data_IF_799717256219
#
_entry.id   IF_799717256219
#
_cell.length_a   1.000
_cell.length_b   1.000
_cell.length_c   1.000
_cell.angle_alpha   90.00
_cell.angle_beta   90.00
_cell.angle_gamma   90.00
#
_symmetry.space_group_name_H-M   'P 1'
#
loop_
_entity.id
_entity.type
_entity.pdbx_description
1 polymer ?
#
# COMPACT_ATOMS: atom_id res chain seq x y z
N UNK A 1 -10.57 -6.43 -17.94
CA UNK A 1 -11.33 -7.68 -17.48
C UNK A 1 -10.65 -8.17 -16.36
N UNK A 2 -11.12 -8.08 -15.37
CA UNK A 2 -10.75 -8.15 -14.01
C UNK A 2 -10.63 -9.67 -13.34
N UNK A 3 -10.06 -10.30 -13.16
CA UNK A 3 -9.13 -11.64 -12.87
C UNK A 3 -9.83 -11.58 -11.54
N UNK A 4 -11.08 -12.36 -10.60
CA UNK A 4 -10.67 -12.49 -9.10
C UNK A 4 -10.02 -13.72 -8.77
N UNK A 5 -9.12 -13.74 -7.99
CA UNK A 5 -8.89 -15.27 -7.63
C UNK A 5 -9.25 -15.38 -6.19
N UNK A 6 -9.93 -16.48 -6.22
CA UNK A 6 -11.04 -16.98 -4.83
C UNK A 6 -9.76 -17.87 -4.15
N UNK A 7 -9.67 -17.17 -3.10
CA UNK A 7 -9.03 -18.48 -1.96
C UNK A 7 -10.16 -18.81 -1.04
N UNK A 8 -10.74 -20.51 -1.47
CA UNK A 8 -12.04 -21.11 -0.69
C UNK A 8 -11.29 -21.50 0.42
N UNK A 9 -11.46 -21.42 1.37
CA UNK A 9 -11.69 -22.67 2.74
C UNK A 9 -12.38 -23.41 3.22
N UNK A 10 -12.45 -24.61 3.21
CA UNK A 10 -13.92 -25.76 3.76
C UNK A 10 -13.62 -25.58 4.82
N UNK A 11 -14.99 -25.70 5.80
CA UNK A 11 -15.29 -25.74 7.07
C UNK A 11 -14.79 -26.65 7.60
N UNK A 12 -14.49 -26.91 8.57
CA UNK A 12 -14.14 -27.54 9.94
C UNK A 12 -13.41 -27.56 10.98
N UNK A 13 -13.72 -27.23 12.26
CA UNK A 13 -13.00 -27.92 13.26
C UNK A 13 -12.03 -26.31 13.88
N UNK A 14 -12.85 -25.75 14.71
CA UNK A 14 -12.07 -24.87 15.98
C UNK A 14 -10.65 -26.05 16.42
N UNK A 15 -9.56 -25.65 16.05
CA UNK A 15 -8.06 -26.58 16.30
C UNK A 15 -7.30 -25.52 15.95
N UNK A 16 -6.20 -25.41 17.15
CA UNK A 16 -4.91 -24.72 17.20
C UNK A 16 -4.34 -24.33 16.00
N UNK A 17 -3.79 -22.60 16.19
CA UNK A 17 -3.32 -22.08 14.65
C UNK A 17 -2.06 -23.11 14.46
N UNK A 18 -1.86 -23.79 14.01
CA UNK A 18 -0.53 -24.38 13.26
C UNK A 18 0.03 -23.40 12.15
N UNK A 19 1.53 -23.81 12.71
CA UNK A 19 3.01 -23.01 11.66
C UNK A 19 2.23 -22.92 10.08
N UNK A 20 1.48 -24.22 9.66
CA UNK A 20 1.69 -25.13 8.32
C UNK A 20 0.66 -24.51 7.71
N UNK A 21 -0.10 -23.42 8.27
CA UNK A 21 -1.33 -23.15 7.20
C UNK A 21 -0.85 -21.83 6.66
N UNK A 22 0.37 -21.05 7.36
CA UNK A 22 0.86 -20.05 6.55
C UNK A 22 1.87 -19.98 5.57
N UNK A 23 2.45 -21.11 5.36
CA UNK A 23 3.51 -21.62 4.23
C UNK A 23 2.75 -22.16 3.41
N UNK A 24 1.19 -22.62 3.11
CA UNK A 24 0.65 -22.83 2.35
C UNK A 24 -0.29 -21.69 1.88
N UNK A 25 -0.59 -20.96 2.81
CA UNK A 25 -1.05 -19.22 1.98
C UNK A 25 -0.07 -19.09 0.99
N UNK A 26 1.21 -18.67 1.79
CA UNK A 26 2.82 -17.83 1.22
C UNK A 26 3.41 -18.22 -0.14
N UNK A 27 2.76 -20.23 0.23
CA UNK A 27 2.92 -20.47 -1.43
C UNK A 27 2.29 -20.33 -2.58
N UNK A 28 0.87 -20.52 -2.20
CA UNK A 28 -0.66 -20.24 -3.09
C UNK A 28 -0.12 -18.81 -3.82
N UNK A 29 0.01 -17.87 -2.68
CA UNK A 29 0.24 -16.47 -2.97
C UNK A 29 1.80 -16.60 -4.47
N UNK A 30 2.61 -17.30 -3.64
CA UNK A 30 3.69 -17.29 -4.55
C UNK A 30 3.30 -18.20 -6.14
N UNK A 31 2.69 -19.02 -6.28
CA UNK A 31 2.16 -19.65 -7.31
C UNK A 31 1.75 -19.00 -8.81
N UNK A 32 0.75 -18.06 -7.87
CA UNK A 32 -0.16 -16.77 -8.35
C UNK A 32 0.36 -15.59 -9.06
N UNK A 33 1.33 -15.50 -8.64
CA UNK A 33 2.60 -14.65 -8.75
C UNK A 33 3.44 -15.06 -10.22
N UNK A 34 3.49 -16.30 -10.37
CA UNK A 34 4.70 -16.87 -10.88
C UNK A 34 4.01 -17.66 -12.75
N UNK A 35 2.32 -16.76 -12.90
CA UNK A 35 1.81 -17.87 -13.45
C UNK A 35 0.87 -17.22 -14.89
N UNK A 36 1.68 -15.32 -14.74
CA UNK A 36 1.02 -15.05 -16.76
C UNK A 36 1.95 -14.71 -17.33
N UNK A 37 2.45 -15.06 -18.27
CA UNK A 37 3.51 -15.25 -19.35
C UNK A 37 3.33 -13.84 -20.37
N UNK A 38 3.19 -12.33 -19.35
CA UNK A 38 3.69 -11.44 -20.15
C UNK A 38 3.86 -10.51 -19.27
N UNK A 39 5.49 -10.04 -19.15
CA UNK A 39 5.64 -9.47 -18.11
C UNK A 39 5.31 -7.98 -18.69
N UNK A 40 4.72 -7.08 -17.71
CA UNK A 40 4.73 -5.42 -18.14
C UNK A 40 6.05 -4.80 -17.52
N UNK A 41 6.44 -3.87 -18.95
CA UNK A 41 7.87 -3.14 -18.62
C UNK A 41 7.13 -1.78 -18.85
N UNK A 42 7.88 -0.79 -17.86
CA UNK A 42 7.73 0.72 -17.81
C UNK A 42 8.30 1.08 -19.14
N UNK A 43 7.78 2.05 -19.70
CA UNK A 43 8.29 2.89 -20.65
C UNK A 43 8.86 4.29 -20.94
N UNK A 44 9.75 4.73 -20.98
CA UNK A 44 10.12 6.54 -21.30
C UNK A 44 10.33 6.80 -19.88
N UNK A 45 10.86 5.85 -18.99
CA UNK A 45 10.96 6.45 -17.42
C UNK A 45 11.65 7.86 -16.66
N UNK A 46 11.20 8.75 -16.75
CA UNK A 46 11.99 9.59 -16.18
C UNK A 46 12.10 9.73 -14.50
N UNK A 47 12.93 9.57 -13.90
CA UNK A 47 13.20 9.93 -12.44
C UNK A 47 13.11 12.03 -11.90
N UNK A 48 12.05 12.28 -11.40
CA UNK A 48 12.38 13.90 -11.26
C UNK A 48 13.19 14.07 -9.72
N UNK A 49 14.48 14.23 -9.70
CA UNK A 49 15.14 14.39 -8.39
C UNK A 49 14.94 15.54 -7.74
N UNK A 50 14.28 17.02 -8.82
CA UNK A 50 14.31 18.07 -8.05
C UNK A 50 12.99 18.80 -8.18
N UNK A 51 11.92 17.75 -7.10
CA UNK A 51 10.93 17.58 -6.87
C UNK A 51 10.23 19.55 -5.88
N UNK A 52 10.14 20.26 -6.66
CA UNK A 52 9.86 21.76 -5.67
C UNK A 52 8.56 21.90 -5.21
N UNK A 53 7.65 21.10 -5.81
CA UNK A 53 6.23 21.41 -5.34
C UNK A 53 5.24 19.89 -6.18
N UNK A 54 5.02 19.66 -5.37
CA UNK A 54 3.97 18.03 -5.17
C UNK A 54 2.17 18.54 -4.80
N UNK A 55 1.60 18.20 -5.23
CA UNK A 55 0.12 18.21 -4.45
C UNK A 55 -0.34 17.08 -3.59
N UNK A 56 0.71 16.66 -3.37
CA UNK A 56 0.39 15.58 -2.63
C UNK A 56 1.28 15.09 -1.42
N UNK A 57 2.54 15.39 -1.62
CA UNK A 57 3.83 15.92 -0.66
C UNK A 57 4.38 17.08 -0.82
N UNK A 58 4.87 17.71 0.44
CA UNK A 58 5.63 18.43 0.59
C UNK A 58 6.95 18.29 1.55
N UNK A 59 8.10 17.98 1.31
CA UNK A 59 9.64 17.96 1.47
C UNK A 59 9.72 19.69 2.32
N UNK A 60 10.16 19.57 3.20
CA UNK A 60 10.27 20.51 3.85
C UNK A 60 11.23 20.13 5.26
N UNK A 61 11.64 20.86 6.39
CA UNK A 61 12.66 21.08 6.80
C UNK A 61 12.24 21.88 7.90
N UNK A 62 12.49 21.42 9.42
CA UNK A 62 12.42 22.09 10.66
C UNK A 62 13.60 22.30 11.94
N UNK A 63 13.98 23.43 11.55
CA UNK A 63 15.41 23.73 12.39
C UNK A 63 14.77 24.52 13.45
N UNK A 64 15.20 23.26 14.71
CA UNK A 64 15.10 24.26 15.80
C UNK A 64 15.81 23.91 16.87
N UNK A 65 15.87 24.82 18.26
CA UNK A 65 16.77 24.62 19.40
C UNK A 65 16.19 23.30 20.54
N UNK A 66 17.20 22.48 21.20
CA UNK A 66 16.44 21.68 21.86
C UNK A 66 17.86 21.68 23.01
N UNK A 67 17.32 22.89 23.91
CA UNK A 67 18.31 23.34 24.96
C UNK A 67 19.68 24.33 24.37
N UNK A 68 20.58 24.07 24.69
CA UNK A 68 21.82 24.68 23.46
C UNK A 68 21.99 24.02 22.70
N UNK A 69 21.69 23.21 21.51
CA UNK A 69 21.80 22.43 20.63
C UNK A 69 20.63 23.10 19.69
N UNK A 70 21.28 22.83 18.29
CA UNK A 70 20.66 23.71 17.38
C UNK A 70 20.29 22.07 16.58
N UNK A 71 19.26 21.95 16.12
CA UNK A 71 18.91 20.90 15.23
C UNK A 71 17.98 21.23 14.39
N UNK A 72 17.99 20.05 13.16
CA UNK A 72 17.40 20.38 11.76
C UNK A 72 16.93 18.86 11.68
N UNK A 73 16.03 18.83 11.09
CA UNK A 73 14.85 17.38 10.92
C UNK A 73 14.13 17.39 9.31
N UNK A 74 14.54 16.79 8.35
CA UNK A 74 13.78 16.98 7.63
C UNK A 74 12.61 16.40 7.11
N UNK A 75 11.21 16.40 6.14
CA UNK A 75 10.10 15.54 6.34
C UNK A 75 9.59 15.77 5.05
N UNK A 76 8.66 14.70 4.77
CA UNK A 76 8.20 14.64 3.82
C UNK A 76 6.51 14.21 4.15
N UNK A 77 5.90 16.09 4.31
CA UNK A 77 4.72 15.76 4.90
C UNK A 77 3.42 15.39 3.86
N UNK A 78 2.40 14.65 4.17
CA UNK A 78 1.29 14.57 3.27
C UNK A 78 0.29 13.72 4.48
N UNK A 79 -0.95 14.35 3.11
CA UNK A 79 -2.17 14.06 4.18
C UNK A 79 -2.22 12.93 5.06
N UNK A 80 -3.31 12.55 5.74
CA UNK A 80 -4.10 11.41 6.32
C UNK A 80 -4.49 10.29 5.59
N UNK A 81 -4.23 9.05 5.79
CA UNK A 81 -4.98 7.66 5.39
C UNK A 81 -6.02 7.13 5.96
N UNK A 82 -6.98 6.69 4.97
CA UNK A 82 -7.66 5.36 5.51
C UNK A 82 -6.84 3.58 4.99
N UNK A 83 -7.55 2.66 5.89
CA UNK A 83 -7.65 1.44 5.03
C UNK A 83 -8.84 0.48 5.57
N UNK A 84 -9.24 -0.26 5.00
CA UNK A 84 -10.21 -1.13 5.21
C UNK A 84 -9.67 -2.87 5.33
N UNK A 85 -9.88 -3.70 6.06
CA UNK A 85 -10.14 -4.96 5.84
C UNK A 85 -11.39 -5.32 5.75
N UNK A 86 -11.60 -5.85 4.52
CA UNK A 86 -12.58 -6.28 3.94
C UNK A 86 -12.86 -7.70 4.19
N UNK A 87 -13.93 -8.03 4.57
CA UNK A 87 -14.12 -10.23 5.72
C UNK A 87 -15.49 -9.70 4.59
N UNK A 88 -15.39 -11.18 3.47
CA UNK A 88 -16.76 -11.23 2.88
C UNK A 88 -17.17 -12.74 3.74
N UNK A 89 -18.14 -12.52 4.48
CA UNK A 89 -19.22 -13.52 5.18
C UNK A 89 -19.00 -14.65 4.95
N UNK A 90 -20.17 -14.76 3.40
CA UNK A 90 -20.26 -16.27 2.57
C UNK A 90 -19.00 -17.05 2.30
N UNK A 91 -18.46 -16.12 1.62
CA UNK A 91 -16.86 -17.14 1.00
C UNK A 91 -16.06 -16.92 2.43
N UNK A 92 -15.87 -16.64 3.10
CA UNK A 92 -15.36 -16.70 4.62
C UNK A 92 -13.73 -16.27 4.12
N UNK A 93 -13.63 -15.19 3.42
CA UNK A 93 -12.48 -15.01 2.80
C UNK A 93 -12.35 -12.91 3.29
N UNK A 94 -10.94 -12.84 3.22
CA UNK A 94 -10.62 -11.73 3.93
C UNK A 94 -10.11 -10.70 1.67
N UNK A 95 -10.48 -9.55 1.46
CA UNK A 95 -10.15 -9.23 -0.08
C UNK A 95 -9.06 -8.50 0.71
N UNK A 96 -7.80 -8.19 -0.50
CA UNK A 96 -7.01 -7.49 -0.50
C UNK A 96 -7.06 -6.79 -2.55
N UNK A 97 -6.03 -5.72 -2.28
CA UNK A 97 -5.88 -5.30 -3.40
C UNK A 97 -4.51 -5.73 -3.71
N UNK A 98 -4.29 -5.46 -5.39
CA UNK A 98 -2.89 -5.81 -5.89
C UNK A 98 -2.88 -4.75 -6.51
N UNK A 99 -1.74 -3.96 -6.51
CA UNK A 99 -1.69 -2.44 -7.21
C UNK A 99 -0.31 -2.78 -7.53
N UNK A 100 0.38 -1.97 -8.55
CA UNK A 100 1.66 -1.46 -8.41
C UNK A 100 2.32 -0.24 -8.06
N UNK A 101 3.45 -0.34 -7.11
CA UNK A 101 3.78 0.65 -6.09
C UNK A 101 5.14 1.41 -6.62
N UNK A 102 5.41 2.51 -7.49
CA UNK A 102 6.18 2.85 -8.55
C UNK A 102 7.37 3.46 -7.26
N UNK A 103 7.19 3.25 -5.85
CA UNK A 103 8.50 3.45 -5.18
C UNK A 103 8.75 2.17 -4.34
N UNK A 104 8.50 1.11 -4.31
CA UNK A 104 8.68 -0.20 -4.33
C UNK A 104 9.44 -0.67 -5.30
N UNK A 105 9.06 -0.49 -6.40
CA UNK A 105 9.96 -0.62 -7.83
C UNK A 105 11.30 0.34 -7.80
N UNK A 106 10.98 1.37 -7.77
CA UNK A 106 12.40 1.81 -7.14
C UNK A 106 12.89 1.74 -6.30
N UNK A 107 12.75 1.29 -5.41
CA UNK A 107 13.56 0.65 -3.84
C UNK A 107 14.33 -0.58 -4.48
N UNK A 108 13.25 -1.04 -4.79
CA UNK A 108 13.78 -2.91 -4.82
C UNK A 108 15.38 -2.57 -6.48
N UNK A 109 14.49 -2.04 -7.39
CA UNK A 109 15.48 -1.95 -8.36
C UNK A 109 17.12 -0.98 -8.08
N UNK A 110 16.60 -0.49 -7.88
CA UNK A 110 18.40 0.66 -6.87
C UNK A 110 19.25 -0.76 -6.11
N UNK A 111 18.80 -1.86 -5.30
CA UNK A 111 19.42 -2.24 -4.53
C UNK A 111 19.88 -3.57 -4.74
N UNK A 112 19.29 -3.60 -6.35
CA UNK A 112 20.28 -4.62 -7.05
C UNK A 112 21.46 -4.47 -7.33
N UNK A 113 22.51 -5.76 -7.32
CA UNK A 113 23.98 -5.66 -7.74
C UNK A 113 24.75 -4.57 -8.64
N UNK A 114 23.67 -4.99 -9.86
CA UNK A 114 24.13 -4.20 -10.85
C UNK A 114 24.06 -2.66 -11.10
N UNK A 115 22.73 -2.20 -9.87
CA UNK A 115 22.83 -0.72 -10.00
C UNK A 115 23.07 -0.14 -8.80
N UNK A 116 23.90 -1.12 -7.78
CA UNK A 116 24.07 -0.53 -6.74
C UNK A 116 24.90 0.69 -6.45
N UNK A 117 25.24 1.86 -6.28
CA UNK A 117 25.66 2.74 -6.58
C UNK A 117 25.85 3.48 -7.45
N UNK A 118 24.38 3.24 -8.82
CA UNK A 118 24.51 3.57 -9.66
C UNK A 118 23.58 5.38 -9.35
N UNK A 119 23.84 6.45 -10.23
CA UNK A 119 23.03 6.96 -9.77
C UNK A 119 21.55 7.09 -10.85
N UNK A 120 20.42 7.85 -10.14
CA UNK A 120 19.18 7.06 -11.30
C UNK A 120 19.25 7.33 -12.74
N UNK A 121 19.90 8.63 -12.86
CA UNK A 121 20.04 8.52 -14.47
C UNK A 121 20.83 7.49 -15.52
N UNK A 122 21.72 6.55 -14.69
CA UNK A 122 22.43 5.87 -15.34
C UNK A 122 21.52 4.26 -14.98
N UNK A 123 20.45 4.16 -14.88
CA UNK A 123 19.77 2.81 -14.46
C UNK A 123 18.75 2.67 -15.37
N UNK A 124 19.11 1.89 -16.06
CA UNK A 124 17.71 1.48 -17.42
C UNK A 124 16.52 1.09 -16.54
N UNK A 125 15.53 1.46 -16.19
CA UNK A 125 14.45 1.76 -15.46
C UNK A 125 13.67 0.49 -16.33
N UNK A 126 13.54 0.24 -17.61
CA UNK A 126 12.72 -0.33 -18.77
C UNK A 126 12.88 -1.69 -18.90
N UNK A 127 14.14 -1.88 -18.30
CA UNK A 127 14.88 -3.69 -18.17
C UNK A 127 14.08 -4.22 -17.09
N UNK A 128 13.29 -3.51 -16.22
CA UNK A 128 13.08 -4.41 -15.32
C UNK A 128 10.96 -4.56 -15.09
N UNK A 129 11.03 -5.78 -15.02
CA UNK A 129 8.99 -5.72 -15.16
C UNK A 129 8.50 -5.29 -13.69
N UNK A 130 7.49 -4.83 -14.19
CA UNK A 130 6.07 -3.91 -13.37
C UNK A 130 5.99 -4.63 -11.67
N UNK A 131 6.01 -5.87 -12.11
CA UNK A 131 5.70 -6.88 -10.83
C UNK A 131 6.79 -6.96 -10.07
N UNK A 132 7.91 -6.37 -9.89
CA UNK A 132 8.67 -6.22 -8.72
C UNK A 132 8.05 -5.16 -8.09
N UNK A 133 7.63 -4.27 -8.51
CA UNK A 133 6.52 -3.56 -7.71
C UNK A 133 5.11 -3.46 -7.29
N UNK A 134 4.68 -4.21 -7.59
CA UNK A 134 3.64 -4.75 -7.21
C UNK A 134 3.42 -5.79 -6.01
N UNK A 135 2.29 -5.06 -5.15
CA UNK A 135 2.13 -5.09 -4.00
C UNK A 135 0.77 -6.10 -3.60
N UNK A 136 0.58 -6.56 -2.69
CA UNK A 136 -1.05 -6.83 -2.07
C UNK A 136 -0.97 -6.25 -0.72
N UNK A 137 -2.24 -5.61 -0.60
CA UNK A 137 -2.40 -4.48 0.04
C UNK A 137 -4.00 -4.71 0.97
N UNK A 138 -4.02 -3.87 1.78
CA UNK A 138 -5.73 -3.46 2.10
C UNK A 138 -6.14 -2.31 1.08
N UNK A 139 -7.60 -2.14 1.18
CA UNK A 139 -8.06 -1.20 -0.08
C UNK A 139 -7.88 -0.01 1.01
N UNK A 140 -7.44 1.00 0.73
CA UNK A 140 -6.50 1.96 1.50
C UNK A 140 -6.57 3.35 0.34
N UNK A 141 -6.60 4.60 1.18
CA UNK A 141 -6.37 5.93 0.27
C UNK A 141 -6.36 6.91 1.32
N UNK A 142 -6.49 8.13 0.69
CA UNK A 142 -5.51 9.28 1.05
C UNK A 142 -7.04 9.76 1.97
N UNK A 143 -7.75 10.98 2.90
CA UNK A 143 -7.98 11.89 3.45
C UNK A 143 -7.73 13.05 2.83
N UNK A 144 -8.88 13.28 1.54
CA UNK A 144 -8.19 14.23 0.71
C UNK A 144 -9.65 15.39 1.07
N UNK A 145 -10.80 15.30 0.91
CA UNK A 145 -11.41 16.00 0.90
C UNK A 145 -12.29 16.42 1.71
N UNK A 146 -12.21 17.57 1.96
CA UNK A 146 -12.15 18.09 3.56
C UNK A 146 -13.87 18.48 4.31
N UNK A 147 -14.90 18.26 3.65
CA UNK A 147 -16.33 17.64 3.73
C UNK A 147 -16.50 16.30 3.72
N UNK A 148 -16.39 15.11 3.83
CA UNK A 148 -15.72 13.87 4.13
C UNK A 148 -15.59 13.10 5.44
N UNK A 149 -16.34 12.42 5.94
CA UNK A 149 -16.37 11.36 7.06
C UNK A 149 -14.91 10.62 6.56
N UNK A 150 -14.42 10.38 8.05
CA UNK A 150 -13.27 9.38 7.51
C UNK A 150 -13.77 7.86 7.41
N UNK A 151 -15.27 7.48 7.60
CA UNK A 151 -15.92 6.30 7.07
C UNK A 151 -16.00 6.58 5.03
N UNK A 152 -16.87 8.03 5.22
CA UNK A 152 -17.27 8.26 4.12
C UNK A 152 -16.20 8.05 2.95
N UNK A 153 -14.69 8.89 3.40
CA UNK A 153 -13.76 8.38 2.45
C UNK A 153 -13.54 6.99 2.10
N UNK A 154 -13.73 5.77 3.36
CA UNK A 154 -13.25 4.37 3.62
C UNK A 154 -14.38 3.91 2.47
N UNK A 155 -15.51 4.15 2.55
CA UNK A 155 -16.72 3.63 1.54
C UNK A 155 -16.52 4.34 0.01
N UNK A 156 -15.88 5.11 -0.30
CA UNK A 156 -15.90 5.57 -1.76
C UNK A 156 -14.13 4.87 -1.97
N UNK A 157 -13.15 4.73 -1.27
CA UNK A 157 -12.46 3.58 -1.54
C UNK A 157 -12.70 2.43 -1.82
N UNK A 158 -13.83 1.63 -1.09
CA UNK A 158 -14.17 0.72 -1.34
C UNK A 158 -14.81 0.42 -2.26
N UNK A 159 -15.24 1.18 -2.89
CA UNK A 159 -16.10 1.35 -4.51
C UNK A 159 -15.36 1.62 -5.46
N UNK A 160 -14.55 2.27 -5.25
CA UNK A 160 -13.53 2.70 -6.21
C UNK A 160 -12.31 1.22 -6.27
N UNK A 161 -11.46 1.19 -5.42
CA UNK A 161 -10.57 0.09 -5.51
C UNK A 161 -11.34 -1.67 -5.79
N UNK A 162 -12.13 -1.68 -4.77
CA UNK A 162 -13.04 -3.26 -4.83
C UNK A 162 -14.18 -3.13 -5.85
N UNK A 163 -15.28 -2.42 -6.03
CA UNK A 163 -16.08 -2.08 -6.53
C UNK A 163 -17.40 -2.56 -6.05
N UNK A 164 -17.40 -2.88 -4.66
CA UNK A 164 -18.17 -2.83 -3.38
C UNK A 164 -18.94 -1.79 -2.84
N UNK A 165 -20.25 -1.71 -3.26
CA UNK A 165 -21.06 -0.32 -2.35
C UNK A 165 -21.82 -0.98 -1.06
N UNK A 166 -20.88 -0.55 0.08
CA UNK A 166 -21.02 -0.96 1.07
C UNK A 166 -21.65 0.28 2.38
N UNK A 167 -22.66 -0.08 3.09
CA UNK A 167 -23.63 1.00 4.45
C UNK A 167 -22.00 1.15 5.00
N UNK A 168 -22.26 2.90 4.93
CA UNK A 168 -20.91 3.32 6.33
C UNK A 168 -21.53 2.45 7.40
N UNK A 169 -22.70 2.12 8.08
CA UNK A 169 -22.98 1.39 9.49
C UNK A 169 -21.90 0.27 9.68
N UNK A 170 -21.47 -0.29 8.62
CA UNK A 170 -21.12 -2.00 8.51
C UNK A 170 -19.22 -1.68 8.35
N UNK A 171 -18.95 -0.15 8.52
CA UNK A 171 -17.47 0.35 8.52
C UNK A 171 -17.45 0.45 9.83
N UNK A 172 -16.14 -0.30 10.38
CA UNK A 172 -16.03 -0.33 11.69
C UNK A 172 -14.85 -0.06 11.73
N UNK A 173 -14.89 1.21 12.76
CA UNK A 173 -13.27 1.77 13.77
C UNK A 173 -12.44 0.57 13.97
N UNK A 174 -11.46 0.23 14.13
CA UNK A 174 -10.25 -0.71 14.59
C UNK A 174 -9.70 -0.19 15.12
N UNK A 175 -8.73 0.89 14.48
CA UNK A 175 -8.01 1.81 15.15
C UNK A 175 -7.43 2.79 14.24
N UNK A 176 -6.63 4.03 14.97
CA UNK A 176 -5.95 5.15 14.49
C UNK A 176 -4.30 5.22 15.18
N UNK A 177 -3.43 5.38 14.07
CA UNK A 177 -1.95 5.13 14.50
C UNK A 177 -1.00 5.91 13.63
N UNK A 178 -0.35 6.90 14.28
CA UNK A 178 0.61 7.64 13.34
C UNK A 178 1.17 6.54 12.71
N UNK A 179 1.78 6.52 11.13
CA UNK A 179 2.55 6.21 9.92
C UNK A 179 3.64 6.92 9.89
N UNK A 180 5.24 6.57 9.43
CA UNK A 180 5.91 7.86 8.70
C UNK A 180 6.19 8.21 10.16
N UNK A 181 6.88 8.05 11.05
CA UNK A 181 7.14 8.67 12.29
C UNK A 181 7.99 9.62 12.35
N UNK A 182 9.09 8.88 11.44
CA UNK A 182 10.30 9.60 11.15
C UNK A 182 10.11 10.67 9.94
N UNK A 183 9.07 10.68 9.33
CA UNK A 183 8.74 10.95 7.73
C UNK A 183 7.94 11.88 7.33
N UNK A 184 7.02 11.75 7.95
CA UNK A 184 5.51 12.05 7.48
C UNK A 184 4.87 12.64 8.90
N UNK A 185 5.03 11.74 9.65
CA UNK A 185 3.89 11.81 10.83
C UNK A 185 2.41 12.22 10.38
N UNK A 186 2.26 11.17 9.55
CA UNK A 186 0.53 11.47 8.96
C UNK A 186 -0.14 10.10 10.08
N UNK A 187 -1.31 10.29 10.32
CA UNK A 187 -2.70 9.72 10.81
C UNK A 187 -3.14 8.53 9.58
N UNK A 188 -2.89 7.24 10.28
CA UNK A 188 -3.56 6.53 9.24
C UNK A 188 -4.78 5.74 10.20
N UNK A 189 -5.99 5.61 9.60
CA UNK A 189 -7.07 5.31 9.93
C UNK A 189 -7.75 3.85 9.33
N UNK A 190 -7.72 2.62 10.49
CA UNK A 190 -7.77 1.14 9.97
C UNK A 190 -8.96 0.95 10.10
N UNK A 191 -10.04 0.49 9.63
CA UNK A 191 -11.45 -0.04 9.63
C UNK A 191 -11.54 -1.64 9.57
N UNK A 192 -12.72 -2.01 9.42
CA UNK A 192 -12.94 -3.37 9.48
C UNK A 192 -14.55 -3.38 8.87
N UNK A 193 -14.77 -3.78 7.45
CA UNK A 193 -16.15 -3.87 6.60
C UNK A 193 -16.20 -5.19 6.88
N UNK A 194 -17.57 -5.76 7.44
CA UNK A 194 -18.08 -7.28 7.02
C UNK A 194 -19.24 -7.42 5.98
N UNK A 195 -19.05 -7.66 5.19
CA UNK A 195 -20.36 -7.51 3.88
C UNK A 195 -20.74 -9.29 3.91
#
# INVERSE_FOLDING_TARGET
>A
MWLLKKLSSNRSMFKTFERHTFSRIAAAMNESVLSSGNDEFLNDVHINENLHSSPYVHLTQIAFKRGNRKMKWDMALRPDSVACVLYHRSMNSLLFVKQFRPAVFVSIVRKMAENRGKENADIDWSKYPISIGETIELCAGLIDKPNLSEVAHMREEIIEECGYDVKECDITLLKKFITGIGASGSQHISFLCRD
#
